data_IF_129110244677
#
_entry.id   IF_129110244677
#
_cell.length_a   1.000
_cell.length_b   1.000
_cell.length_c   1.000
_cell.angle_alpha   90.00
_cell.angle_beta   90.00
_cell.angle_gamma   90.00
#
_symmetry.space_group_name_H-M   'P 1'
#
loop_
_entity.id
_entity.type
_entity.pdbx_description
1 polymer ?
#
# COMPACT_ATOMS: atom_id res chain seq x y z
N UNK A 1 5.09 -14.88 21.77
CA UNK A 1 4.05 -14.11 22.93
C UNK A 1 2.99 -13.69 22.10
N UNK A 2 1.35 -14.23 22.75
CA UNK A 2 0.37 -13.70 22.27
C UNK A 2 0.26 -12.46 22.22
N UNK A 3 0.02 -11.47 20.90
CA UNK A 3 0.08 -10.21 20.74
C UNK A 3 -1.00 -9.93 21.88
N UNK A 4 -2.05 -10.20 22.22
CA UNK A 4 -2.88 -9.72 23.57
C UNK A 4 -2.49 -9.65 24.37
N UNK A 5 -1.63 -10.49 25.43
CA UNK A 5 -0.62 -10.44 26.31
C UNK A 5 0.54 -9.20 25.85
N UNK A 6 0.85 -9.17 24.95
CA UNK A 6 1.89 -7.99 25.04
C UNK A 6 0.71 -6.56 25.05
N UNK A 7 0.04 -6.49 24.70
CA UNK A 7 -1.01 -5.71 24.42
C UNK A 7 -0.89 -5.19 25.86
N UNK A 8 -1.85 -6.05 26.50
CA UNK A 8 -2.10 -6.12 28.33
C UNK A 8 -1.00 -5.89 28.99
N UNK A 9 -0.13 -6.44 29.23
CA UNK A 9 1.16 -6.18 29.74
C UNK A 9 1.49 -4.45 29.59
N UNK A 10 1.43 -3.82 28.45
CA UNK A 10 2.16 -2.71 28.10
C UNK A 10 1.26 -2.00 28.15
N UNK A 11 -0.12 -1.90 28.47
CA UNK A 11 -1.31 -1.33 28.67
C UNK A 11 -1.77 -0.17 27.60
N UNK A 12 -1.59 -1.18 26.21
CA UNK A 12 -1.79 -0.76 25.24
C UNK A 12 -3.30 -0.55 25.20
N UNK A 13 -4.14 0.39 24.81
CA UNK A 13 -5.52 0.32 23.88
C UNK A 13 -5.52 1.06 22.81
N UNK A 14 -5.90 0.49 21.63
CA UNK A 14 -6.45 0.89 20.21
C UNK A 14 -8.18 1.07 19.87
N UNK A 15 -8.61 2.01 19.30
CA UNK A 15 -9.50 2.27 19.00
C UNK A 15 -9.78 2.42 17.33
N UNK A 16 -11.03 1.37 16.64
CA UNK A 16 -11.22 1.42 15.42
C UNK A 16 -11.52 2.10 15.01
N UNK A 17 -10.81 3.32 13.76
CA UNK A 17 -11.31 4.05 12.90
C UNK A 17 -11.96 3.33 11.92
N UNK A 18 -12.05 4.68 10.33
CA UNK A 18 -12.36 3.94 9.24
C UNK A 18 -11.20 4.27 8.05
N UNK A 19 -10.13 4.15 8.64
CA UNK A 19 -8.53 4.14 7.84
C UNK A 19 -8.51 2.23 7.83
N UNK A 20 -8.89 2.04 9.63
CA UNK A 20 -8.04 0.50 10.18
C UNK A 20 -9.07 0.05 9.43
N UNK A 21 -10.04 -0.01 9.41
CA UNK A 21 -11.73 -0.88 9.19
C UNK A 21 -11.19 -0.77 7.49
N UNK A 22 -10.78 -0.02 6.83
CA UNK A 22 -10.73 -0.23 5.11
C UNK A 22 -9.45 -1.43 5.42
N UNK A 23 -8.68 -1.47 6.30
CA UNK A 23 -7.50 -2.71 5.77
C UNK A 23 -7.93 -3.54 6.11
N UNK A 24 -9.21 -4.18 6.81
CA UNK A 24 -10.12 -5.34 7.10
C UNK A 24 -10.55 -6.24 6.11
N UNK A 25 -10.47 -6.52 5.12
CA UNK A 25 -11.23 -7.60 3.99
C UNK A 25 -12.03 -8.00 4.56
N UNK A 26 -13.48 -8.38 3.98
CA UNK A 26 -14.60 -9.14 4.12
C UNK A 26 -14.37 -10.24 3.01
N UNK A 27 -14.28 -11.56 3.74
CA UNK A 27 -15.35 -12.50 2.85
C UNK A 27 -16.34 -13.41 3.79
N UNK A 28 -17.59 -12.87 3.65
CA UNK A 28 -19.06 -13.35 4.09
C UNK A 28 -19.19 -14.86 3.51
N UNK A 29 -18.24 -15.66 2.97
CA UNK A 29 -18.60 -16.54 2.46
C UNK A 29 -17.75 -17.92 3.52
N UNK A 30 -16.29 -17.24 3.71
CA UNK A 30 -15.63 -17.93 4.84
C UNK A 30 -15.50 -17.81 5.96
N UNK A 31 -16.55 -16.39 6.63
CA UNK A 31 -16.44 -16.16 7.65
C UNK A 31 -15.32 -15.72 7.87
N UNK A 32 -14.31 -15.02 7.06
CA UNK A 32 -13.19 -14.58 7.33
C UNK A 32 -12.85 -12.83 7.50
N UNK A 33 -12.12 -12.47 7.74
CA UNK A 33 -11.72 -11.11 8.18
C UNK A 33 -9.79 -11.05 7.70
N UNK A 34 -8.95 -10.51 6.81
CA UNK A 34 -8.15 -10.62 6.33
C UNK A 34 -7.52 -8.52 6.73
N UNK A 35 -6.73 -8.61 7.63
CA UNK A 35 -5.95 -7.35 7.60
C UNK A 35 -4.76 -7.03 6.34
N UNK A 36 -5.02 -6.87 5.44
CA UNK A 36 -3.77 -6.38 4.61
C UNK A 36 -2.79 -5.25 4.42
N UNK A 37 -1.34 -5.63 4.78
CA UNK A 37 -0.74 -5.28 5.14
C UNK A 37 -0.08 -4.63 3.71
N UNK A 38 0.40 -3.90 3.02
CA UNK A 38 1.36 -3.58 2.06
C UNK A 38 2.97 -4.26 1.91
N UNK A 39 3.70 -4.69 1.48
CA UNK A 39 4.99 -5.31 1.33
C UNK A 39 4.78 -6.51 2.05
N UNK A 40 3.92 -7.06 2.02
CA UNK A 40 3.36 -8.19 2.99
C UNK A 40 2.65 -9.40 2.12
N UNK A 41 3.18 -9.61 0.81
CA UNK A 41 2.40 -10.39 -0.11
C UNK A 41 0.84 -9.77 -0.55
N UNK A 42 0.66 -8.36 -0.29
CA UNK A 42 -0.71 -7.76 -0.19
C UNK A 42 -1.29 -7.98 -1.85
N UNK A 43 -0.48 -8.06 -2.69
CA UNK A 43 -1.48 -8.31 -4.10
C UNK A 43 -1.47 -9.50 -4.44
N UNK A 44 -0.96 -10.28 -4.01
CA UNK A 44 -1.09 -11.93 -4.24
C UNK A 44 -2.13 -12.14 -3.31
N UNK A 45 -2.52 -12.07 -1.59
CA UNK A 45 -3.29 -12.14 -1.13
C UNK A 45 -4.47 -11.46 -1.72
N UNK A 46 -4.89 -10.18 -1.81
CA UNK A 46 -5.96 -9.80 -2.66
C UNK A 46 -6.88 -10.36 -4.14
N UNK A 47 -5.69 -10.66 -4.85
CA UNK A 47 -5.96 -11.91 -6.12
C UNK A 47 -6.79 -12.92 -5.36
N UNK A 48 -6.10 -13.37 -4.55
CA UNK A 48 -6.74 -14.65 -4.18
C UNK A 48 -8.31 -14.00 -3.67
N UNK A 49 -7.95 -13.54 -3.00
CA UNK A 49 -9.79 -12.48 -2.47
C UNK A 49 -10.47 -12.40 -3.14
N UNK A 50 -10.40 -11.79 -4.56
CA UNK A 50 -11.23 -12.10 -5.64
C UNK A 50 -12.05 -13.14 -5.61
N UNK A 51 -11.12 -14.49 -5.80
CA UNK A 51 -11.43 -15.89 -5.90
C UNK A 51 -12.34 -16.34 -4.76
N UNK A 52 -12.05 -16.08 -3.53
CA UNK A 52 -12.67 -16.77 -2.25
C UNK A 52 -13.63 -15.62 -1.92
N UNK A 53 -13.60 -14.56 -2.02
CA UNK A 53 -14.95 -13.43 -2.11
C UNK A 53 -16.10 -13.72 -2.90
N UNK A 54 -15.85 -14.66 -4.17
CA UNK A 54 -16.95 -14.64 -5.44
C UNK A 54 -17.19 -13.57 -6.14
N UNK A 55 -15.95 -13.04 -6.08
CA UNK A 55 -16.33 -11.46 -7.17
C UNK A 55 -15.63 -12.17 -8.67
N UNK A 56 -14.91 -13.55 -8.97
CA UNK A 56 -15.17 -13.91 -10.31
C UNK A 56 -16.34 -14.64 -10.21
N UNK A 57 -16.56 -14.47 -12.07
CA UNK A 57 -17.93 -14.97 -12.43
C UNK A 57 -17.40 -16.87 -12.29
N UNK A 58 -18.73 -17.47 -12.07
CA UNK A 58 -18.25 -18.74 -12.40
C UNK A 58 -18.87 -19.01 -14.18
N UNK A 59 -17.85 -19.87 -14.68
CA UNK A 59 -18.16 -20.20 -16.01
C UNK A 59 -19.84 -20.91 -16.39
N UNK A 60 -20.60 -19.83 -16.20
CA UNK A 60 -22.18 -20.14 -16.96
C UNK A 60 -22.32 -20.19 -18.08
N UNK A 61 -22.09 -21.27 -18.55
CA UNK A 61 -22.69 -21.39 -19.84
C UNK A 61 -24.26 -20.72 -19.99
N UNK A 62 -24.60 -19.92 -20.27
CA UNK A 62 -25.87 -18.96 -20.96
C UNK A 62 -27.07 -19.39 -19.75
N UNK A 63 -27.16 -18.91 -18.83
CA UNK A 63 -28.08 -19.44 -17.54
C UNK A 63 -28.43 -17.92 -16.77
N UNK A 64 -29.90 -17.06 -17.50
CA UNK A 64 -29.98 -16.19 -16.83
C UNK A 64 -30.60 -16.44 -15.56
N UNK A 65 -30.14 -15.69 -14.72
CA UNK A 65 -30.37 -14.93 -13.28
C UNK A 65 -31.20 -13.31 -13.58
N UNK A 66 -32.29 -13.74 -12.97
CA UNK A 66 -33.37 -12.25 -12.64
C UNK A 66 -33.39 -11.81 -10.97
N UNK A 67 -32.60 -10.58 -11.08
CA UNK A 67 -32.84 -10.07 -9.91
C UNK A 67 -31.82 -10.37 -8.57
N UNK A 68 -30.80 -9.62 -8.46
CA UNK A 68 -30.28 -9.33 -7.09
C UNK A 68 -29.68 -8.36 -7.08
N UNK A 69 -29.10 -7.57 -5.67
CA UNK A 69 -28.54 -6.38 -6.00
C UNK A 69 -27.27 -6.07 -6.59
N UNK A 70 -27.34 -5.54 -7.43
CA UNK A 70 -26.01 -5.38 -8.72
C UNK A 70 -24.64 -4.89 -8.01
N UNK A 71 -23.48 -6.34 -7.88
CA UNK A 71 -22.56 -6.52 -7.26
C UNK A 71 -21.39 -5.49 -8.52
N UNK A 72 -22.00 -3.79 -8.48
CA UNK A 72 -21.41 -3.08 -8.77
C UNK A 72 -19.77 -2.86 -9.24
N UNK A 73 -19.23 -4.09 -8.85
CA UNK A 73 -17.10 -3.81 -8.84
C UNK A 73 -17.00 -5.22 -9.44
N UNK A 74 -17.80 -6.22 -10.11
CA UNK A 74 -17.49 -7.57 -10.21
C UNK A 74 -16.05 -7.42 -10.99
N UNK A 75 -14.91 -8.15 -11.05
CA UNK A 75 -13.77 -8.04 -11.86
C UNK A 75 -14.64 -8.57 -13.37
N UNK A 76 -15.36 -7.32 -14.24
CA UNK A 76 -15.91 -8.04 -15.06
C UNK A 76 -14.85 -8.46 -16.48
N UNK A 77 -15.01 -9.51 -17.12
CA UNK A 77 -14.21 -10.74 -17.95
C UNK A 77 -13.52 -11.27 -17.48
N UNK A 78 -13.33 -11.67 -16.27
CA UNK A 78 -12.06 -12.27 -15.99
C UNK A 78 -13.27 -13.69 -14.96
N UNK A 79 -12.60 -15.04 -15.01
CA UNK A 79 -13.63 -16.20 -14.66
C UNK A 79 -12.71 -17.18 -13.64
N UNK A 80 -13.71 -17.49 -12.69
CA UNK A 80 -13.00 -18.50 -11.55
C UNK A 80 -11.86 -19.43 -11.81
N UNK A 81 -12.04 -19.68 -12.98
CA UNK A 81 -11.70 -20.42 -13.79
C UNK A 81 -9.71 -19.99 -14.16
N UNK A 82 -9.66 -18.69 -14.14
CA UNK A 82 -8.60 -17.98 -14.61
C UNK A 82 -7.48 -17.92 -13.92
N UNK A 83 -6.01 -18.15 -14.03
CA UNK A 83 -4.92 -17.61 -13.50
C UNK A 83 -5.25 -16.34 -12.55
N UNK A 84 -5.54 -16.38 -11.54
CA UNK A 84 -5.47 -15.07 -10.67
C UNK A 84 -4.38 -14.48 -10.51
N UNK A 85 -3.15 -14.83 -10.97
CA UNK A 85 -2.12 -13.84 -11.18
C UNK A 85 -2.04 -12.87 -12.21
N UNK A 86 -3.32 -13.24 -13.30
CA UNK A 86 -3.18 -12.51 -14.36
C UNK A 86 -3.78 -11.30 -14.06
N UNK A 87 -4.71 -11.17 -12.89
CA UNK A 87 -5.81 -9.96 -12.27
C UNK A 87 -4.64 -8.93 -12.57
N UNK A 88 -5.45 -7.83 -13.48
CA UNK A 88 -4.10 -6.48 -13.41
C UNK A 88 -4.18 -5.72 -11.98
N UNK A 89 -3.34 -5.09 -11.68
CA UNK A 89 -2.27 -4.44 -10.64
C UNK A 89 -3.84 -3.57 -10.37
N UNK A 90 -4.07 -2.19 -11.05
CA UNK A 90 -4.98 -1.37 -11.61
C UNK A 90 -6.92 -2.25 -11.18
N UNK A 91 -6.53 -3.59 -11.30
CA UNK A 91 -8.27 -3.92 -10.77
C UNK A 91 -8.08 -4.21 -9.05
N UNK A 92 -6.78 -5.17 -8.65
CA UNK A 92 -6.91 -5.26 -7.58
C UNK A 92 -6.01 -4.55 -6.35
N UNK A 93 -5.95 -3.14 -6.75
CA UNK A 93 -5.78 -2.20 -5.89
C UNK A 93 -6.67 -0.79 -6.45
N UNK A 94 -7.95 -0.85 -7.19
CA UNK A 94 -8.63 0.07 -7.45
C UNK A 94 -9.47 0.25 -6.16
N UNK A 95 -9.58 1.12 -5.65
CA UNK A 95 -11.10 1.54 -4.66
C UNK A 95 -12.29 1.04 -4.54
N UNK A 96 -11.98 0.22 -3.09
CA UNK A 96 -13.82 0.02 -3.17
C UNK A 96 -13.67 -1.65 -3.95
N UNK A 97 -12.48 -2.36 -4.64
CA UNK A 97 -12.67 -3.57 -5.23
C UNK A 97 -13.18 -4.13 -4.07
N UNK A 98 -12.40 -4.72 -3.25
CA UNK A 98 -13.09 -5.69 -2.25
C UNK A 98 -13.37 -5.29 -1.00
N UNK A 99 -14.95 -6.20 -0.92
CA UNK A 99 -15.29 -5.03 0.59
C UNK A 99 -14.47 -5.71 1.61
N UNK A 100 -14.53 -4.10 2.70
CA UNK A 100 -13.88 -4.07 3.62
C UNK A 100 -15.03 -3.76 4.57
N UNK A 101 -14.22 -3.87 6.17
CA UNK A 101 -15.47 -3.53 7.37
C UNK A 101 -15.77 -2.10 7.49
N UNK A 102 -14.83 -0.99 6.58
CA UNK A 102 -15.74 0.13 6.84
C UNK A 102 -16.95 0.84 6.39
N UNK A 103 -17.31 -0.30 5.29
CA UNK A 103 -18.85 -0.78 4.74
C UNK A 103 -19.94 -0.72 6.17
N UNK A 104 -19.03 -1.67 7.04
CA UNK A 104 -20.31 -1.81 7.98
C UNK A 104 -20.36 -0.74 8.92
N UNK A 105 -19.36 -0.13 9.26
CA UNK A 105 -19.40 1.25 9.84
C UNK A 105 -20.60 1.99 10.35
N UNK A 106 -21.97 1.90 9.40
CA UNK A 106 -22.92 2.66 9.58
C UNK A 106 -23.86 1.64 10.26
N UNK A 107 -23.81 0.10 10.03
CA UNK A 107 -24.47 -1.01 11.26
C UNK A 107 -23.71 -1.56 12.27
N UNK A 108 -23.43 -0.65 13.56
CA UNK A 108 -22.66 -1.41 14.35
C UNK A 108 -23.08 -3.06 14.91
N UNK A 109 -24.09 -3.51 14.80
CA UNK A 109 -25.14 -4.48 15.03
C UNK A 109 -24.02 -5.70 14.28
N UNK A 110 -23.96 -5.18 12.56
CA UNK A 110 -23.52 -6.06 11.62
C UNK A 110 -21.64 -6.21 11.67
N UNK A 111 -21.40 -5.24 12.29
CA UNK A 111 -19.81 -4.77 12.52
C UNK A 111 -19.13 -5.63 13.53
N UNK A 112 -20.00 -5.57 14.77
CA UNK A 112 -19.67 -6.11 15.82
C UNK A 112 -19.60 -7.46 15.91
N UNK A 113 -20.96 -7.97 15.36
CA UNK A 113 -21.06 -9.88 15.02
C UNK A 113 -19.81 -9.91 13.79
N UNK A 114 -19.31 -9.52 12.74
CA UNK A 114 -18.22 -9.97 12.02
C UNK A 114 -17.24 -9.93 12.75
N UNK A 115 -16.55 -8.66 13.80
CA UNK A 115 -15.40 -8.73 14.61
C UNK A 115 -15.19 -10.21 15.89
N UNK A 116 -16.61 -10.37 16.22
CA UNK A 116 -16.91 -11.36 17.20
C UNK A 116 -16.81 -12.69 16.31
N UNK A 117 -17.72 -12.91 15.31
CA UNK A 117 -17.57 -14.26 14.71
C UNK A 117 -16.84 -15.26 13.46
N UNK A 118 -16.35 -13.75 13.19
CA UNK A 118 -15.25 -13.77 12.01
C UNK A 118 -14.09 -14.55 12.00
N UNK A 119 -13.15 -15.77 11.81
CA UNK A 119 -11.50 -15.77 11.41
C UNK A 119 -11.21 -14.86 10.89
N UNK A 120 -10.39 -13.71 12.31
CA UNK A 120 -9.65 -12.97 11.88
C UNK A 120 -7.71 -13.12 11.54
N UNK A 121 -6.97 -12.95 10.51
CA UNK A 121 -5.89 -12.84 10.25
C UNK A 121 -5.13 -11.68 9.45
N UNK A 122 -3.80 -11.79 10.27
CA UNK A 122 -2.80 -10.78 9.24
C UNK A 122 -1.73 -11.59 8.86
N UNK A 123 -0.98 -11.25 7.97
CA UNK A 123 0.43 -11.19 7.52
C UNK A 123 1.15 -10.18 8.08
N UNK A 124 2.11 -10.99 8.66
CA UNK A 124 3.66 -9.68 8.83
C UNK A 124 4.69 -9.76 8.49
N UNK A 125 5.71 -8.97 8.50
CA UNK A 125 6.87 -9.12 8.06
C UNK A 125 8.03 -7.75 8.96
N UNK A 126 9.24 -8.43 8.76
CA UNK A 126 10.29 -7.87 9.76
C UNK A 126 10.16 -6.59 8.87
N UNK A 127 9.95 -5.55 10.11
CA UNK A 127 9.30 -3.86 9.79
C UNK A 127 10.62 -3.26 8.81
N UNK A 128 11.85 -3.22 8.92
CA UNK A 128 12.76 -3.01 8.28
C UNK A 128 12.93 -3.23 6.84
N UNK A 129 12.67 -4.61 6.63
CA UNK A 129 12.18 -5.20 5.00
C UNK A 129 11.35 -4.43 4.82
N UNK A 130 10.19 -4.45 5.29
CA UNK A 130 8.75 -4.02 4.32
C UNK A 130 9.00 -2.57 4.20
N UNK A 131 9.90 -1.98 5.64
CA UNK A 131 10.36 -0.34 5.23
C UNK A 131 11.22 -0.16 3.73
N UNK A 132 12.19 -1.00 3.50
CA UNK A 132 12.99 -0.90 2.35
C UNK A 132 12.27 -1.28 1.40
N UNK A 133 11.80 -2.50 1.77
CA UNK A 133 10.63 -2.79 -0.10
C UNK A 133 9.93 -1.52 -0.22
N UNK A 134 9.31 -0.57 0.39
CA UNK A 134 8.48 0.42 0.15
C UNK A 134 9.26 1.52 -0.20
N UNK A 135 10.49 1.39 0.04
CA UNK A 135 11.37 2.57 -0.26
C UNK A 135 11.87 2.65 -1.42
N UNK A 136 12.08 1.23 -2.17
CA UNK A 136 12.47 0.93 -3.35
C UNK A 136 11.58 1.15 -4.19
N UNK A 137 10.34 -0.01 -4.18
CA UNK A 137 9.72 0.20 -4.74
C UNK A 137 8.41 1.49 -5.05
N UNK A 138 8.52 2.46 -4.45
CA UNK A 138 7.70 3.66 -4.70
C UNK A 138 8.94 5.13 -4.68
N UNK A 139 10.12 4.84 -4.48
CA UNK A 139 10.86 6.02 -4.34
C UNK A 139 12.39 5.93 -5.14
N UNK A 140 13.17 4.28 -5.55
CA UNK A 140 14.01 4.18 -6.07
C UNK A 140 14.08 3.61 -7.38
N UNK A 141 12.91 2.79 -7.96
CA UNK A 141 12.53 2.30 -8.87
C UNK A 141 12.00 3.13 -10.17
N UNK A 142 12.23 3.86 -10.80
CA UNK A 142 11.07 4.50 -11.67
C UNK A 142 10.46 4.34 -12.51
N UNK A 143 10.36 2.82 -12.79
CA UNK A 143 9.67 2.38 -14.33
C UNK A 143 8.28 2.31 -13.68
N UNK A 144 7.44 2.94 -13.32
CA UNK A 144 6.06 2.63 -12.86
C UNK A 144 5.41 4.05 -12.66
N UNK A 145 4.34 3.96 -13.95
CA UNK A 145 3.13 5.12 -13.79
C UNK A 145 2.50 5.34 -12.93
N UNK A 146 2.71 3.91 -11.97
CA UNK A 146 1.43 4.42 -10.74
C UNK A 146 2.22 5.02 -9.86
N UNK A 147 3.94 5.26 -9.96
CA UNK A 147 4.53 5.95 -8.75
C UNK A 147 4.26 7.27 -9.14
N UNK A 148 4.33 7.96 -10.29
CA UNK A 148 4.39 9.19 -10.64
C UNK A 148 3.65 10.71 -9.60
N UNK A 149 2.86 10.39 -9.33
CA UNK A 149 2.33 11.75 -8.40
C UNK A 149 2.34 10.87 -7.29
N UNK A 150 2.78 10.02 -6.74
CA UNK A 150 3.10 9.35 -5.43
C UNK A 150 4.77 9.77 -5.17
N UNK A 151 5.85 9.98 -5.83
CA UNK A 151 7.09 10.29 -6.32
C UNK A 151 6.77 11.98 -5.60
N UNK A 152 6.44 12.66 -6.70
CA UNK A 152 6.26 13.89 -6.75
C UNK A 152 5.82 14.57 -5.43
N UNK A 153 4.46 14.12 -4.44
CA UNK A 153 4.15 14.66 -3.62
C UNK A 153 5.04 14.34 -2.02
N UNK A 154 5.90 12.91 -2.35
CA UNK A 154 6.80 12.59 -1.36
C UNK A 154 8.59 12.86 -1.46
N UNK A 155 8.80 13.44 -2.63
CA UNK A 155 9.62 14.13 -3.48
C UNK A 155 9.65 15.82 -3.04
N UNK A 156 9.04 16.16 -3.34
CA UNK A 156 8.18 17.45 -2.56
C UNK A 156 8.90 17.87 -1.71
N UNK A 157 7.77 17.05 -0.37
CA UNK A 157 8.21 17.11 0.84
C UNK A 157 9.61 17.25 1.30
N UNK A 158 9.97 15.96 0.96
CA UNK A 158 11.39 15.93 1.42
C UNK A 158 12.77 17.15 0.89
N UNK A 159 12.50 17.50 -0.26
CA UNK A 159 13.13 18.36 -0.62
C UNK A 159 13.29 19.60 -0.13
N UNK A 160 11.87 19.97 0.14
CA UNK A 160 11.66 21.33 1.14
C UNK A 160 12.17 20.80 2.37
N UNK A 161 12.47 19.79 3.14
CA UNK A 161 12.79 19.83 4.26
C UNK A 161 14.34 19.67 4.45
N UNK A 162 15.00 19.51 3.09
CA UNK A 162 16.88 19.49 3.27
C UNK A 162 16.54 20.65 2.92
N UNK A 163 16.26 21.67 2.05
CA UNK A 163 16.29 23.00 1.87
C UNK A 163 16.30 23.98 3.30
N UNK A 164 15.15 23.58 4.18
CA UNK A 164 15.03 24.39 5.49
C UNK A 164 16.22 24.01 6.37
N UNK A 165 16.73 22.97 5.77
CA UNK A 165 18.13 22.66 6.99
C UNK A 165 19.35 22.63 6.85
N UNK A 166 19.70 23.28 5.23
CA UNK A 166 20.26 24.10 5.03
C UNK A 166 20.13 25.47 5.02
N UNK A 167 19.48 26.05 5.01
CA UNK A 167 19.48 27.54 5.74
C UNK A 167 19.48 28.04 6.99
N UNK A 168 18.95 26.81 7.44
CA UNK A 168 19.31 27.10 9.31
C UNK A 168 20.74 26.25 9.26
N UNK A 169 21.37 26.02 8.99
CA UNK A 169 23.02 25.35 9.06
C UNK A 169 24.01 26.15 8.30
N UNK A 170 23.17 27.39 7.22
CA UNK A 170 24.46 28.13 6.57
C UNK A 170 24.49 29.59 7.47
N UNK A 171 24.03 29.48 8.60
CA UNK A 171 23.88 31.00 9.71
C UNK A 171 25.16 30.90 10.94
N UNK A 172 26.27 30.18 9.93
CA UNK A 172 27.86 30.57 11.07
C UNK A 172 28.64 30.45 9.73
N UNK A 173 28.78 31.93 9.58
CA UNK A 173 30.62 32.31 8.97
C UNK A 173 30.43 34.08 8.27
N UNK A 174 31.10 34.55 9.18
CA UNK A 174 30.60 35.94 8.64
C UNK A 174 31.47 37.41 9.49
N UNK A 175 31.82 36.88 10.21
CA UNK A 175 32.76 37.98 11.27
C UNK A 175 33.00 39.18 10.47
N UNK A 176 32.91 40.16 9.88
CA UNK A 176 33.33 40.63 8.66
C UNK A 176 33.17 42.58 9.23
N UNK A 177 33.85 43.13 9.91
CA UNK A 177 33.65 44.04 10.84
C UNK A 177 33.59 45.16 9.85
N UNK A 178 32.97 46.40 9.96
CA UNK A 178 33.14 47.58 9.61
C UNK A 178 32.35 48.51 10.15
N UNK A 179 32.83 49.00 11.04
CA UNK A 179 31.72 50.03 12.30
C UNK A 179 30.99 51.15 11.32
N UNK A 180 29.74 51.84 11.72
CA UNK A 180 29.47 52.52 11.64
C UNK A 180 28.54 53.16 13.24
N UNK A 181 29.21 54.32 13.52
CA UNK A 181 28.53 54.91 14.57
C UNK A 181 26.97 55.64 13.95
N UNK A 182 26.06 55.37 14.93
CA UNK A 182 25.17 56.18 14.89
C UNK A 182 24.16 56.17 16.47
N UNK A 183 24.34 57.57 17.06
CA UNK A 183 23.64 57.72 18.08
C UNK A 183 21.79 58.01 17.69
N UNK A 184 21.19 57.81 19.06
CA UNK A 184 19.70 58.83 19.66
C UNK A 184 18.83 58.19 19.32
N UNK A 185 17.90 58.31 20.50
CA UNK A 185 16.89 58.37 20.38
C UNK A 185 15.58 57.58 21.18
N UNK A 186 15.29 57.93 22.33
CA UNK A 186 14.27 57.22 23.15
C UNK A 186 12.59 57.41 22.77
N UNK A 187 11.54 56.90 23.39
CA UNK A 187 10.51 56.92 23.07
C UNK A 187 9.72 56.31 23.83
N UNK A 188 9.00 56.44 25.03
CA UNK A 188 8.48 56.01 25.95
C UNK A 188 7.06 55.47 25.60
N UNK A 189 5.72 54.46 25.90
CA UNK A 189 4.39 55.13 25.16
C UNK A 189 3.75 53.90 26.15
N UNK A 190 2.88 53.81 27.15
CA UNK A 190 2.33 53.08 27.89
C UNK A 190 0.79 53.13 27.00
N UNK A 191 -0.22 51.85 27.41
CA UNK A 191 -1.56 52.13 27.67
C UNK A 191 -2.17 51.23 26.22
N UNK A 192 -2.77 49.74 26.11
CA UNK A 192 -4.27 49.52 28.21
C UNK A 192 -5.03 49.62 26.43
N UNK A 193 -5.52 47.90 27.68
CA UNK A 193 -6.99 47.87 27.65
C UNK A 193 -7.61 46.99 26.59
N UNK A 194 -8.62 45.83 27.09
CA UNK A 194 -9.77 45.52 27.15
C UNK A 194 -10.28 44.89 25.93
N UNK A 195 -11.73 43.79 26.64
CA UNK A 195 -12.47 43.24 25.61
C UNK A 195 -12.27 41.99 24.97
N UNK A 196 -12.84 40.93 24.70
CA UNK A 196 -14.09 40.00 25.52
C UNK A 196 -15.36 40.44 24.41
N UNK A 197 -15.06 38.66 23.67
CA UNK A 197 -16.21 38.75 22.47
C UNK A 197 -16.36 37.00 22.49
N UNK A 198 -17.61 36.17 22.67
CA UNK A 198 -17.86 35.50 22.84
C UNK A 198 -18.89 35.23 21.40
N UNK A 199 -18.55 33.96 20.78
CA UNK A 199 -19.77 34.25 19.11
C UNK A 199 -19.32 32.71 18.35
N UNK A 200 -20.33 31.78 18.95
CA UNK A 200 -20.94 30.42 18.47
C UNK A 200 -21.29 30.71 16.80
N UNK A 201 -21.20 29.33 16.47
CA UNK A 201 -21.85 29.10 15.05
C UNK A 201 -21.16 29.14 13.83
N UNK A 202 -22.37 28.03 13.13
CA UNK A 202 -21.24 28.02 11.36
C UNK A 202 -21.36 26.75 10.89
N UNK A 203 -22.00 26.10 10.54
CA UNK A 203 -21.68 25.03 9.60
C UNK A 203 -21.68 25.37 8.33
N UNK A 204 -21.49 24.14 7.81
CA UNK A 204 -21.36 24.28 6.08
C UNK A 204 -19.96 23.24 5.37
N UNK A 205 -20.35 22.51 4.70
CA UNK A 205 -21.27 22.55 3.57
C UNK A 205 -20.51 21.84 2.22
N UNK A 206 -19.93 21.03 1.66
CA UNK A 206 -20.10 21.02 0.27
C UNK A 206 -18.74 21.34 0.07
N UNK A 207 -18.40 20.44 -1.47
CA UNK A 207 -17.54 21.00 -2.60
C UNK A 207 -16.62 19.74 -2.94
N UNK A 208 -17.73 18.90 -3.94
CA UNK A 208 -16.71 17.98 -4.95
C UNK A 208 -16.66 18.96 -6.07
N UNK A 209 -16.00 18.52 -6.48
CA UNK A 209 -15.31 18.91 -8.26
C UNK A 209 -15.54 17.62 -9.06
N UNK A 210 -15.99 17.65 -9.77
CA UNK A 210 -16.23 16.76 -11.10
C UNK A 210 -15.63 17.65 -12.44
N UNK A 211 -14.48 17.59 -13.12
CA UNK A 211 -14.50 18.23 -13.74
C UNK A 211 -14.58 17.03 -14.95
N UNK A 212 -15.35 17.56 -16.30
CA UNK A 212 -15.26 16.67 -17.59
C UNK A 212 -14.75 16.95 -18.81
N UNK A 213 -14.08 16.87 -20.04
CA UNK A 213 -14.40 17.28 -20.97
C UNK A 213 -14.06 15.77 -21.24
N UNK A 214 -15.16 15.41 -22.89
CA UNK A 214 -15.54 16.40 -24.36
C UNK A 214 -15.87 15.10 -25.00
N UNK A 215 -16.87 15.59 -25.82
CA UNK A 215 -17.70 14.40 -26.47
C UNK A 215 -17.38 15.04 -28.13
N UNK A 216 -17.12 14.31 -29.23
CA UNK A 216 -17.74 13.78 -30.38
C UNK A 216 -17.85 12.18 -30.78
N UNK A 217 -18.94 11.72 -31.49
CA UNK A 217 -19.91 12.41 -32.04
C UNK A 217 -19.42 11.82 -33.63
N UNK A 218 -20.38 10.35 -34.00
CA UNK A 218 -20.96 10.09 -35.29
C UNK A 218 -21.90 8.97 -35.14
N UNK A 219 -22.98 9.32 -35.76
CA UNK A 219 -23.97 8.43 -36.02
C UNK A 219 -23.80 8.03 -37.63
N UNK A 220 -24.28 6.87 -37.97
CA UNK A 220 -24.72 6.27 -39.06
C UNK A 220 -25.13 4.78 -38.74
N UNK A 221 -25.84 4.08 -39.13
CA UNK A 221 -25.97 2.87 -39.64
C UNK A 221 -26.80 2.45 -40.74
N UNK A 222 -26.56 1.16 -41.12
CA UNK A 222 -27.28 0.76 -42.36
C UNK A 222 -27.06 -1.01 -42.18
N UNK A 223 -28.74 -1.39 -42.70
CA UNK A 223 -29.51 -2.89 -42.70
C UNK A 223 -28.61 -3.59 -44.10
N UNK A 224 -28.56 -4.84 -43.53
CA UNK A 224 -28.82 -5.36 -44.91
C UNK A 224 -27.48 -6.89 -45.24
N UNK A 225 -27.34 -7.91 -44.86
CA UNK A 225 -28.71 -8.93 -45.26
C UNK A 225 -28.09 -9.83 -46.05
N UNK A 226 -28.58 -11.51 -45.77
CA UNK A 226 -28.68 -12.69 -46.17
C UNK A 226 -27.79 -13.44 -46.44
N UNK A 227 -27.74 -14.74 -46.08
CA UNK A 227 -26.68 -15.67 -47.36
C UNK A 227 -25.98 -16.89 -46.45
N UNK A 228 -25.48 -17.74 -45.84
CA UNK A 228 -25.66 -19.20 -46.17
C UNK A 228 -24.71 -19.73 -47.46
N UNK A 229 -24.56 -20.80 -46.51
CA UNK A 229 -23.95 -22.17 -47.52
C UNK A 229 -22.58 -21.92 -47.01
N UNK A 230 -21.83 -23.16 -46.07
CA UNK A 230 -22.10 -24.75 -46.19
C UNK A 230 -20.93 -25.52 -46.31
N UNK A 231 -20.54 -26.69 -46.22
CA UNK A 231 -19.30 -28.00 -46.56
C UNK A 231 -18.10 -27.63 -46.09
N UNK A 232 -17.45 -28.05 -44.97
CA UNK A 232 -17.53 -29.51 -44.73
C UNK A 232 -16.21 -30.19 -45.07
N UNK A 233 -15.16 -31.16 -44.35
CA UNK A 233 -14.14 -31.65 -44.97
C UNK A 233 -12.82 -31.47 -44.80
N UNK A 234 -11.64 -31.43 -44.44
CA UNK A 234 -11.26 -32.88 -43.52
C UNK A 234 -9.99 -32.98 -43.52
N UNK A 235 -9.44 -33.72 -42.20
CA UNK A 235 -8.14 -34.93 -42.57
C UNK A 235 -6.58 -34.49 -42.67
N UNK A 236 -6.06 -35.03 -41.95
CA UNK A 236 -4.52 -35.22 -41.84
C UNK A 236 -3.33 -34.45 -42.07
N UNK A 237 -2.45 -34.88 -41.16
CA UNK A 237 -2.41 -35.54 -40.61
C UNK A 237 -0.39 -35.52 -40.67
N UNK A 238 0.57 -36.06 -39.86
CA UNK A 238 2.03 -36.16 -39.85
C UNK A 238 2.76 -35.40 -40.10
N UNK A 239 3.94 -34.89 -39.49
CA UNK A 239 5.40 -35.36 -38.82
C UNK A 239 6.06 -34.67 -39.15
N UNK A 240 7.05 -34.65 -38.20
CA UNK A 240 8.88 -34.88 -38.26
C UNK A 240 9.02 -33.39 -38.29
N UNK A 241 10.21 -33.99 -37.11
CA UNK A 241 11.74 -33.81 -37.50
C UNK A 241 12.62 -31.59 -36.85
N UNK A 242 13.21 -32.11 -35.90
CA UNK A 242 14.00 -31.15 -34.98
C UNK A 242 15.23 -30.61 -36.42
N UNK A 243 15.68 -29.55 -36.18
CA UNK A 243 16.48 -28.93 -36.43
C UNK A 243 17.61 -28.22 -34.97
N UNK A 244 18.90 -28.67 -34.37
CA UNK A 244 19.71 -28.16 -33.72
C UNK A 244 20.16 -26.89 -34.57
N UNK A 245 20.32 -25.34 -33.88
CA UNK A 245 21.18 -24.62 -34.52
C UNK A 245 21.24 -23.41 -33.39
N UNK A 246 22.30 -22.96 -32.64
CA UNK A 246 23.12 -21.77 -32.53
C UNK A 246 23.37 -21.42 -31.35
N UNK A 247 24.25 -21.66 -30.39
CA UNK A 247 24.92 -21.25 -29.00
C UNK A 247 25.35 -19.87 -30.00
N UNK A 248 24.30 -18.38 -29.09
CA UNK A 248 24.82 -17.30 -29.71
C UNK A 248 25.47 -16.39 -28.18
N UNK A 249 26.95 -16.27 -28.07
CA UNK A 249 27.37 -16.03 -26.92
C UNK A 249 27.50 -14.56 -27.39
N UNK A 250 26.56 -13.62 -26.61
CA UNK A 250 27.10 -12.01 -26.39
C UNK A 250 27.56 -11.97 -24.97
N UNK A 251 28.99 -11.45 -24.91
CA UNK A 251 29.66 -11.33 -24.05
C UNK A 251 29.30 -9.65 -24.34
N UNK A 252 28.65 -8.83 -23.14
CA UNK A 252 29.07 -7.69 -23.03
C UNK A 252 30.23 -7.67 -21.85
N UNK A 253 31.42 -7.26 -22.38
CA UNK A 253 32.04 -6.48 -22.01
C UNK A 253 32.10 -5.12 -21.85
N UNK A 254 31.53 -4.31 -20.47
CA UNK A 254 31.39 -2.91 -20.87
C UNK A 254 31.46 -2.02 -19.55
N UNK A 255 32.19 -1.83 -18.95
CA UNK A 255 32.72 -0.43 -18.33
C UNK A 255 31.92 -0.06 -16.87
N UNK A 256 32.53 -0.09 -15.73
CA UNK A 256 32.09 0.18 -14.77
C UNK A 256 32.10 2.11 -14.67
N UNK A 257 31.13 2.35 -15.54
CA UNK A 257 30.82 4.18 -15.63
C UNK A 257 30.37 4.17 -14.11
N UNK A 258 30.56 5.29 -14.18
CA UNK A 258 30.59 6.29 -12.70
C UNK A 258 29.69 7.04 -13.07
N UNK A 259 28.24 6.15 -12.70
CA UNK A 259 26.69 6.97 -12.80
C UNK A 259 26.55 8.13 -11.76
N UNK A 260 26.52 9.41 -12.28
CA UNK A 260 26.30 10.33 -12.07
C UNK A 260 24.77 10.63 -10.82
N UNK A 261 24.90 10.15 -9.80
CA UNK A 261 23.83 10.68 -9.11
C UNK A 261 22.57 11.13 -9.45
N UNK A 262 21.98 11.15 -10.17
CA UNK A 262 20.56 12.41 -10.93
C UNK A 262 20.14 13.18 -9.58
N UNK A 263 20.28 14.21 -9.36
CA UNK A 263 19.95 15.20 -8.26
C UNK A 263 18.28 14.91 -8.06
N UNK A 264 17.11 14.33 -8.77
CA UNK A 264 16.49 14.06 -8.50
C UNK A 264 15.81 13.00 -7.87
N UNK A 265 16.88 12.10 -6.89
CA UNK A 265 16.33 10.30 -6.39
C UNK A 265 16.50 10.78 -4.89
N UNK A 266 15.45 10.98 -4.13
CA UNK A 266 15.92 10.79 -2.73
C UNK A 266 16.71 9.99 -2.10
N UNK A 267 17.79 10.36 -0.99
CA UNK A 267 18.39 9.43 -0.66
C UNK A 267 17.54 8.51 0.51
N UNK A 268 17.75 7.27 0.94
CA UNK A 268 17.26 6.56 1.84
C UNK A 268 17.61 7.66 3.43
N UNK A 269 18.43 7.79 3.52
CA UNK A 269 18.92 8.73 4.77
C UNK A 269 17.64 10.05 4.76
N UNK A 270 17.64 10.45 3.51
CA UNK A 270 16.75 11.73 3.40
C UNK A 270 15.25 11.44 3.82
N UNK A 271 14.74 10.30 3.26
CA UNK A 271 13.66 9.42 3.35
C UNK A 271 13.16 9.12 5.11
N UNK A 272 14.32 8.44 5.56
CA UNK A 272 14.42 8.55 7.03
C UNK A 272 13.75 9.15 8.12
N UNK A 273 14.43 10.32 7.80
CA UNK A 273 14.72 11.93 8.45
C UNK A 273 13.70 12.54 8.39
N UNK A 274 12.54 12.15 7.13
CA UNK A 274 11.28 12.67 6.81
C UNK A 274 10.39 11.86 7.69
N UNK A 275 10.46 10.98 7.10
CA UNK A 275 9.46 9.49 8.01
C UNK A 275 9.23 9.57 9.16
N UNK A 276 10.29 10.13 9.77
CA UNK A 276 10.61 9.91 11.66
C UNK A 276 10.63 11.37 12.37
N UNK A 277 9.52 11.80 12.10
CA UNK A 277 9.51 13.52 12.58
C UNK A 277 10.24 14.02 14.03
N UNK A 278 11.09 14.48 14.37
CA UNK A 278 10.85 14.83 15.93
C UNK A 278 10.44 15.57 16.88
N UNK A 279 8.83 16.21 16.33
CA UNK A 279 8.16 16.22 16.86
C UNK A 279 6.74 15.08 17.20
N UNK A 280 6.99 13.83 16.55
CA UNK A 280 6.12 12.38 17.10
C UNK A 280 5.16 12.52 16.02
N UNK A 281 4.78 13.14 15.74
CA UNK A 281 3.52 14.15 14.65
C UNK A 281 3.59 13.39 13.13
N UNK A 282 2.70 12.62 12.52
CA UNK A 282 2.90 12.46 11.22
C UNK A 282 2.11 13.57 10.53
N UNK A 283 2.54 13.85 9.15
CA UNK A 283 1.49 14.59 8.08
C UNK A 283 0.85 13.74 7.23
N UNK A 284 -0.26 13.46 7.51
CA UNK A 284 -1.24 13.22 6.00
C UNK A 284 -0.66 12.27 4.63
N UNK A 285 0.61 12.74 4.40
CA UNK A 285 1.47 12.44 3.52
C UNK A 285 2.63 11.26 3.98
N UNK A 286 2.88 11.28 5.36
CA UNK A 286 3.75 10.32 5.76
C UNK A 286 3.16 9.51 6.43
N UNK A 287 1.74 9.50 6.67
CA UNK A 287 0.43 8.49 7.33
C UNK A 287 0.29 7.36 6.14
N UNK A 288 1.25 7.55 5.03
CA UNK A 288 0.71 6.41 4.03
C UNK A 288 1.15 4.79 4.52
N UNK A 289 -0.02 4.25 4.14
CA UNK A 289 0.07 2.95 4.05
C UNK A 289 0.92 1.46 4.07
N UNK A 290 2.11 2.07 3.12
CA UNK A 290 3.20 1.49 2.73
C UNK A 290 4.40 1.78 3.09
N UNK A 291 4.26 2.03 4.66
CA UNK A 291 5.43 2.38 5.45
C UNK A 291 4.90 2.76 7.03
N UNK A 292 3.58 2.84 6.94
CA UNK A 292 2.97 2.48 8.48
C UNK A 292 3.17 1.57 9.11
N UNK A 293 3.47 1.46 10.36
CA UNK A 293 3.61 0.62 10.87
C UNK A 293 2.26 -0.44 11.07
N UNK A 294 2.34 -1.42 10.49
CA UNK A 294 1.73 -2.34 11.27
C UNK A 294 0.48 -2.39 12.84
N UNK A 295 0.82 -2.28 13.42
CA UNK A 295 0.61 -1.74 14.88
C UNK A 295 -1.04 -0.60 14.34
N UNK A 296 -0.12 0.21 13.65
CA UNK A 296 -1.33 1.80 13.52
C UNK A 296 -2.13 0.84 12.15
N UNK A 297 -1.81 0.14 11.33
CA UNK A 297 -2.89 -0.40 10.08
C UNK A 297 -3.67 -1.31 10.09
N UNK A 298 -3.74 -2.27 11.28
CA UNK A 298 -4.31 -3.43 11.78
C UNK A 298 -4.61 -3.46 12.89
N UNK A 299 -4.58 -2.67 13.80
CA UNK A 299 -4.61 -2.21 15.31
C UNK A 299 -4.82 -3.55 16.13
N UNK A 300 -3.73 -4.27 16.67
CA UNK A 300 -3.68 -5.61 17.05
C UNK A 300 -3.78 -5.53 18.43
N UNK A 301 -4.23 -5.03 19.33
CA UNK A 301 -4.58 -4.35 20.75
C UNK A 301 -6.13 -4.40 20.76
N UNK A 302 -7.00 -3.91 19.47
CA UNK A 302 -8.11 -3.93 19.57
C UNK A 302 -8.89 -5.22 18.62
N UNK A 303 -8.22 -5.25 17.38
CA UNK A 303 -8.68 -6.73 16.68
C UNK A 303 -8.04 -7.83 17.24
N UNK A 304 -8.53 -8.88 17.72
CA UNK A 304 -8.15 -10.21 18.19
C UNK A 304 -7.91 -11.46 17.08
N UNK A 305 -6.83 -10.95 16.67
CA UNK A 305 -6.61 -12.02 15.50
C UNK A 305 -6.13 -13.37 15.49
N UNK A 306 -6.98 -13.95 15.29
CA UNK A 306 -7.01 -15.69 15.35
C UNK A 306 -5.58 -16.21 14.77
N UNK A 307 -5.33 -16.03 13.29
CA UNK A 307 -3.75 -16.40 13.07
C UNK A 307 -2.82 -15.17 12.65
N UNK A 308 -1.68 -15.22 12.64
CA UNK A 308 -0.08 -14.35 12.47
C UNK A 308 0.50 -14.70 11.31
N UNK A 309 0.10 -14.65 10.63
CA UNK A 309 1.25 -15.41 9.19
C UNK A 309 2.40 -14.72 9.23
N UNK A 310 3.52 -15.60 8.86
CA UNK A 310 5.07 -14.90 8.92
C UNK A 310 5.42 -14.56 7.07
N UNK A 311 5.87 -13.34 6.55
CA UNK A 311 6.35 -13.03 5.06
C UNK A 311 7.29 -14.03 4.94
N UNK A 312 8.26 -14.30 5.57
CA UNK A 312 9.58 -14.69 5.93
C UNK A 312 9.04 -16.57 5.52
N UNK A 313 8.07 -17.16 5.84
CA UNK A 313 7.48 -18.28 5.48
C UNK A 313 6.29 -18.53 4.83
N UNK A 314 6.09 -17.48 3.68
CA UNK A 314 4.79 -17.16 3.27
C UNK A 314 3.92 -18.17 2.81
N UNK A 315 4.46 -18.81 1.56
CA UNK A 315 4.07 -20.06 1.20
C UNK A 315 3.55 -20.96 2.51
N UNK A 316 4.36 -21.44 3.20
CA UNK A 316 3.89 -22.54 4.29
C UNK A 316 2.60 -21.85 5.04
N UNK A 317 2.80 -21.02 5.35
CA UNK A 317 1.76 -20.16 6.35
C UNK A 317 0.63 -19.78 5.83
N UNK A 318 0.33 -19.14 4.20
CA UNK A 318 -0.68 -19.12 3.70
C UNK A 318 -1.57 -20.43 3.27
N UNK A 319 -0.41 -21.71 3.14
CA UNK A 319 -1.45 -22.97 2.96
C UNK A 319 -2.42 -23.69 4.06
N UNK A 320 -1.45 -23.37 5.27
CA UNK A 320 -2.16 -23.75 6.48
C UNK A 320 -2.85 -22.83 6.89
N UNK A 321 -2.99 -21.45 6.57
CA UNK A 321 -4.15 -20.38 6.96
C UNK A 321 -5.31 -20.28 5.86
N UNK A 322 -5.10 -21.01 4.60
CA UNK A 322 -6.19 -21.18 3.75
C UNK A 322 -7.07 -22.91 4.30
N UNK A 323 -6.10 -23.72 4.64
CA UNK A 323 -6.53 -24.58 5.40
C UNK A 323 -7.52 -24.56 6.41
N UNK A 324 -6.92 -23.82 7.61
CA UNK A 324 -7.60 -23.61 8.73
C UNK A 324 -9.02 -22.65 8.17
N UNK A 325 -9.12 -21.92 7.21
CA UNK A 325 -10.43 -20.63 6.61
C UNK A 325 -11.33 -21.95 6.17
N UNK A 326 -10.93 -23.36 5.60
CA UNK A 326 -11.78 -24.16 4.61
C UNK A 326 -11.64 -24.02 3.46
N UNK A 327 -10.56 -23.49 3.11
CA UNK A 327 -10.45 -22.25 1.32
C UNK A 327 -8.73 -23.66 0.94
N UNK A 328 -8.74 -24.37 1.46
CA UNK A 328 -7.12 -25.33 1.21
C UNK A 328 -7.46 -25.64 -0.37
N UNK A 329 -8.34 -26.24 -0.96
CA UNK A 329 -8.53 -26.02 -2.10
C UNK A 329 -7.90 -24.81 -3.25
N UNK A 330 -8.02 -23.73 -2.66
CA UNK A 330 -7.39 -22.63 -3.39
C UNK A 330 -5.97 -22.63 -2.93
N UNK A 331 -5.31 -23.41 -2.35
CA UNK A 331 -3.77 -23.54 -1.86
C UNK A 331 -2.86 -23.07 -3.05
N UNK A 332 -2.73 -23.87 -4.24
CA UNK A 332 -2.34 -24.12 -5.58
C UNK A 332 -2.71 -22.65 -6.20
N UNK A 333 -3.02 -22.14 -6.02
CA UNK A 333 -3.72 -20.83 -7.16
C UNK A 333 -3.21 -19.25 -6.27
N UNK A 334 -2.54 -19.62 -5.00
CA UNK A 334 -2.20 -18.59 -5.16
C UNK A 334 -0.72 -17.69 -5.09
N UNK A 335 -1.02 -16.49 -6.27
CA UNK A 335 0.23 -15.87 -6.86
C UNK A 335 1.24 -15.95 -6.49
N UNK A 336 2.35 -16.51 -7.35
CA UNK A 336 4.34 -15.51 -7.01
C UNK A 336 4.05 -14.47 -7.11
N UNK A 337 4.87 -13.96 -5.80
CA UNK A 337 4.82 -12.44 -6.43
C UNK A 337 5.31 -11.64 -7.61
N UNK A 338 4.57 -10.89 -7.75
CA UNK A 338 5.16 -10.64 -9.30
C UNK A 338 6.79 -9.26 -9.52
N UNK A 339 7.03 -9.29 -8.25
CA UNK A 339 8.76 -8.87 -7.92
C UNK A 339 9.08 -9.73 -6.52
N UNK A 340 10.05 -10.82 -6.57
CA UNK A 340 11.03 -10.82 -5.63
C UNK A 340 11.58 -9.62 -4.83
N UNK A 341 10.65 -9.76 -3.26
CA UNK A 341 11.37 -8.42 -2.61
C UNK A 341 12.37 -9.67 -1.85
N UNK A 342 13.72 -8.83 -2.52
CA UNK A 342 14.85 -9.11 -1.94
C UNK A 342 15.52 -8.01 -0.55
N UNK A 343 14.50 -7.30 0.02
CA UNK A 343 14.29 -6.58 0.63
C UNK A 343 15.05 -7.04 1.97
N UNK A 344 15.06 -8.29 2.31
CA UNK A 344 16.19 -9.04 3.43
C UNK A 344 17.53 -8.54 3.08
N UNK A 345 18.37 -9.08 1.98
CA UNK A 345 19.15 -9.17 1.88
C UNK A 345 20.13 -7.42 1.45
N UNK A 346 18.86 -6.37 1.15
CA UNK A 346 19.64 -5.27 1.22
C UNK A 346 19.51 -4.42 2.39
N UNK A 347 18.77 -4.80 3.60
CA UNK A 347 18.45 -3.89 4.72
C UNK A 347 19.48 -3.81 5.60
N UNK A 348 20.34 -4.57 5.70
CA UNK A 348 21.98 -4.21 6.53
C UNK A 348 22.52 -3.15 5.38
N UNK A 349 22.36 -3.26 4.39
CA UNK A 349 22.89 -1.76 3.38
C UNK A 349 22.48 -0.64 3.33
N UNK A 350 20.72 -0.28 3.58
CA UNK A 350 20.46 0.77 3.84
C UNK A 350 20.26 1.28 5.24
N UNK A 351 20.35 0.24 6.30
CA UNK A 351 20.75 0.63 7.59
C UNK A 351 22.32 0.63 7.36
N UNK A 352 22.85 1.02 6.94
CA UNK A 352 24.68 1.11 7.60
C UNK A 352 24.70 3.03 6.53
N UNK A 353 23.43 3.27 5.69
CA UNK A 353 23.45 4.68 5.40
C UNK A 353 22.58 5.45 5.94
N UNK A 354 22.65 5.38 7.50
CA UNK A 354 21.56 6.20 8.83
C UNK A 354 22.78 6.15 9.78
N UNK A 355 22.71 7.19 10.26
CA UNK A 355 23.38 7.97 11.32
C UNK A 355 22.21 7.29 12.77
N UNK A 356 23.32 7.09 13.55
CA UNK A 356 22.61 6.41 14.95
C UNK A 356 21.57 7.39 15.13
N UNK A 357 21.65 8.43 15.59
CA UNK A 357 20.29 9.26 15.45
C UNK A 357 18.90 8.59 14.29
N UNK A 358 18.81 8.85 13.60
CA UNK A 358 18.20 8.12 12.51
C UNK A 358 18.32 6.54 12.78
N UNK A 359 18.55 5.59 12.99
CA UNK A 359 18.26 4.81 13.52
C UNK A 359 17.75 4.74 14.97
N UNK A 360 17.77 5.09 15.89
CA UNK A 360 16.81 5.21 16.47
C UNK A 360 15.50 5.71 16.77
N UNK A 361 15.39 6.58 15.91
CA UNK A 361 13.96 7.00 15.29
C UNK A 361 13.68 6.50 14.84
N UNK A 362 14.07 5.53 13.82
CA UNK A 362 13.19 4.54 13.11
C UNK A 362 12.78 3.13 14.09
N UNK A 363 13.72 2.78 15.13
CA UNK A 363 13.66 1.74 16.01
C UNK A 363 12.26 2.28 16.77
N UNK A 364 12.22 3.49 17.42
CA UNK A 364 11.22 4.17 18.11
C UNK A 364 9.62 3.89 17.40
N UNK A 365 9.80 4.77 16.09
CA UNK A 365 8.70 4.71 14.99
C UNK A 365 8.25 3.50 14.92
N UNK A 366 8.79 1.81 14.67
CA UNK A 366 8.53 0.53 14.60
C UNK A 366 8.83 -0.10 15.69
N UNK A 367 8.84 -0.09 16.87
CA UNK A 367 8.99 -0.54 18.25
C UNK A 367 8.13 -1.28 18.35
N UNK A 368 6.75 -1.12 18.64
CA UNK A 368 5.53 -1.93 18.63
C UNK A 368 5.68 -3.38 17.65
N UNK A 369 5.75 -2.46 16.46
CA UNK A 369 5.98 -4.11 15.14
C UNK A 369 6.93 -4.89 15.23
N UNK A 370 8.18 -4.31 16.09
CA UNK A 370 9.11 -5.67 16.71
C UNK A 370 8.66 -6.66 17.89
N UNK A 371 8.24 -5.57 18.91
CA UNK A 371 7.56 -6.24 19.91
C UNK A 371 6.33 -7.14 20.15
N UNK A 372 5.31 -6.66 19.15
CA UNK A 372 4.38 -7.43 19.46
C UNK A 372 4.11 -8.73 18.25
N UNK A 373 5.20 -8.30 17.49
CA UNK A 373 5.13 -9.76 16.25
C UNK A 373 6.48 -10.31 17.12
N UNK A 374 7.35 -10.03 17.75
CA UNK A 374 8.55 -11.14 17.80
C UNK A 374 9.36 -10.86 16.46
N UNK A 375 9.77 -10.26 16.30
CA UNK A 375 11.01 -9.74 15.21
C UNK A 375 12.00 -8.77 16.46
N UNK A 376 13.32 -9.71 15.75
CA UNK A 376 14.82 -9.10 16.46
C UNK A 376 14.71 -7.38 15.98
N UNK A 377 14.90 -6.64 17.26
CA UNK A 377 15.55 -5.40 16.70
C UNK A 377 17.23 -5.67 16.50
N UNK A 378 17.61 -4.65 15.40
CA UNK A 378 19.16 -4.96 15.20
C UNK A 378 19.68 -3.81 15.66
#
# INVERSE_FOLDING_TARGET
MRVRRACSALNITQQLDEEILKHLLVDNKHKALYCFVPKVACTSWKRLWFLLSGKLKRNSRKGRRKGGIEDEFAAEGYEEDEDVSLLPRTIVHAPDSLPNLARYMGDEDTLNKMLKTYKKFVFVRHPLDRLVSAYRDKLEARDQLSTFDFHKNVLGEVKRMVRRREESGGGVDGNGGKGGVSDGGGGVGEGGGGGGGVGEGGGGGGGGGVEGEGGSGVSGGVEGGVGRDGVSGGVGGVGRDGVEGGVGRDGVSGGVGSGGVSEDNVRFSEFVEWLTPTNGTWTTTQRNEHWRPVFDLCAPCAVQYDAIGKYEHLQEEMNATLHWLGAGEYSQRFPAPDRPSFAASHRSTYLRLLSSGHRIRLLRTYLLDFLLFGYSMP
#
